data_IF_781300956678
#
_entry.id   IF_781300956678
#
_cell.length_a   1.000
_cell.length_b   1.000
_cell.length_c   1.000
_cell.angle_alpha   90.00
_cell.angle_beta   90.00
_cell.angle_gamma   90.00
#
_symmetry.space_group_name_H-M   'P 1'
#
loop_
_entity.id
_entity.type
_entity.pdbx_description
1 polymer ?
#
# COMPACT_ATOMS: atom_id res chain seq x y z
N UNK A 1 20.00 -16.28 28.01
CA UNK A 1 20.49 -15.46 27.33
C UNK A 1 20.12 -15.23 26.04
N UNK A 2 18.91 -14.31 25.95
CA UNK A 2 18.33 -14.54 24.29
C UNK A 2 19.02 -13.12 23.92
N UNK A 3 19.59 -13.36 22.40
CA UNK A 3 19.64 -12.70 21.55
C UNK A 3 18.86 -11.84 20.49
N UNK A 4 19.16 -10.62 21.25
CA UNK A 4 17.74 -9.79 20.25
C UNK A 4 18.44 -9.46 19.00
N UNK A 5 17.65 -9.78 18.27
CA UNK A 5 17.93 -9.67 16.36
C UNK A 5 17.86 -7.98 16.25
N UNK A 6 18.96 -8.16 15.89
CA UNK A 6 19.71 -6.43 14.95
C UNK A 6 18.95 -5.81 13.58
N UNK A 7 17.67 -5.72 13.79
CA UNK A 7 16.76 -5.33 12.77
C UNK A 7 17.01 -3.74 13.13
N UNK A 8 18.10 -3.51 11.82
CA UNK A 8 17.91 -2.10 11.24
C UNK A 8 17.85 -0.84 11.90
N UNK A 9 18.84 -0.41 12.29
CA UNK A 9 19.46 1.45 12.99
C UNK A 9 18.48 2.16 12.23
N UNK A 10 17.62 1.96 11.00
CA UNK A 10 17.27 3.13 10.30
C UNK A 10 16.03 3.11 10.94
N UNK A 11 15.06 2.01 11.69
CA UNK A 11 13.33 2.16 11.77
C UNK A 11 13.16 3.05 12.94
N UNK A 12 13.82 2.84 14.10
CA UNK A 12 13.72 3.88 15.56
C UNK A 12 14.06 5.19 14.84
N UNK A 13 14.98 5.64 13.89
CA UNK A 13 15.15 7.12 13.39
C UNK A 13 13.77 7.69 12.77
N UNK A 14 13.01 7.25 12.86
CA UNK A 14 11.36 7.55 11.81
C UNK A 14 10.56 7.31 13.30
N UNK A 15 10.81 6.74 14.18
CA UNK A 15 9.65 6.54 15.46
C UNK A 15 10.61 7.05 16.11
N UNK A 16 11.24 8.42 16.20
CA UNK A 16 11.51 9.42 17.17
C UNK A 16 10.34 9.84 18.12
N UNK A 17 10.90 9.36 19.30
CA UNK A 17 9.78 9.94 20.53
C UNK A 17 9.55 10.80 21.06
N UNK A 18 8.24 11.13 20.27
CA UNK A 18 7.35 12.28 21.30
C UNK A 18 5.92 11.96 20.82
N UNK A 19 5.01 12.19 21.91
CA UNK A 19 3.80 12.47 22.44
C UNK A 19 2.66 12.46 20.94
N UNK A 20 2.46 11.71 19.89
CA UNK A 20 1.30 11.42 20.04
C UNK A 20 1.00 10.25 19.30
N UNK A 21 -0.13 10.04 20.20
CA UNK A 21 -0.77 8.07 20.30
C UNK A 21 -1.39 8.53 19.01
N UNK A 22 -1.03 8.14 17.95
CA UNK A 22 -1.91 7.82 16.63
C UNK A 22 -1.68 6.11 16.67
N UNK A 23 -2.41 5.56 18.01
CA UNK A 23 -2.93 4.15 18.08
C UNK A 23 -3.21 3.78 16.36
N UNK A 24 -2.03 2.89 15.92
CA UNK A 24 -2.97 1.61 14.49
C UNK A 24 -3.67 1.27 15.18
N UNK A 25 -4.67 1.06 15.55
CA UNK A 25 -5.87 0.20 15.93
C UNK A 25 -5.94 -0.49 14.41
N UNK A 26 -5.09 -1.53 14.02
CA UNK A 26 -5.23 -2.47 12.88
C UNK A 26 -6.21 -3.28 13.49
N UNK A 27 -7.71 -2.64 13.42
CA UNK A 27 -8.77 -4.00 13.80
C UNK A 27 -8.49 -5.05 12.36
N UNK A 28 -8.28 -6.07 12.59
CA UNK A 28 -8.81 -7.25 11.24
C UNK A 28 -10.03 -7.00 11.98
N UNK A 29 -10.75 -6.87 10.12
CA UNK A 29 -11.80 -7.00 9.81
C UNK A 29 -12.24 -7.97 8.07
N UNK A 30 -13.03 -8.20 8.23
CA UNK A 30 -14.15 -9.09 7.11
C UNK A 30 -14.36 -7.95 6.51
N UNK A 31 -14.44 -7.77 5.23
CA UNK A 31 -15.13 -6.66 4.62
C UNK A 31 -16.02 -7.48 3.19
N UNK A 32 -16.79 -7.31 2.87
CA UNK A 32 -17.89 -7.45 1.61
C UNK A 32 -16.78 -6.97 0.47
N UNK A 33 -16.14 -8.14 -0.26
CA UNK A 33 -15.32 -7.50 -1.86
C UNK A 33 -15.80 -6.33 -2.34
N UNK A 34 -17.57 -6.37 -2.38
CA UNK A 34 -18.56 -6.04 -3.16
C UNK A 34 -17.93 -4.25 -3.02
N UNK A 35 -17.87 -4.47 -1.37
CA UNK A 35 -17.62 -2.38 -1.19
C UNK A 35 -16.41 -2.05 -0.94
N UNK A 36 -15.60 -3.12 -1.33
CA UNK A 36 -14.06 -2.66 -1.69
C UNK A 36 -13.93 -2.24 -3.25
N UNK A 37 -13.45 -0.62 -3.49
CA UNK A 37 -13.24 0.19 -4.59
C UNK A 37 -11.79 0.10 -4.59
N UNK A 38 -11.38 -0.09 -6.33
CA UNK A 38 -10.27 -0.09 -6.77
C UNK A 38 -9.63 1.36 -6.58
N UNK A 39 -8.04 1.66 -5.98
CA UNK A 39 -7.70 2.54 -5.87
C UNK A 39 -7.64 3.47 -7.36
N UNK A 40 -8.36 5.10 -7.80
CA UNK A 40 -7.86 5.34 -8.43
C UNK A 40 -6.66 5.78 -8.97
N UNK A 41 -5.85 5.41 -8.18
CA UNK A 41 -4.22 5.92 -7.97
C UNK A 41 -3.44 4.98 -8.78
N UNK A 42 -3.82 3.44 -9.15
CA UNK A 42 -3.10 2.43 -9.48
C UNK A 42 -2.59 2.64 -10.73
N UNK A 43 -1.70 2.72 -11.07
CA UNK A 43 -0.56 2.83 -12.49
C UNK A 43 -0.49 1.65 -12.81
N UNK A 44 -0.79 0.18 -12.82
CA UNK A 44 -0.29 -0.88 -13.14
C UNK A 44 -1.68 -1.09 -14.19
N UNK A 45 -1.43 -1.10 -15.40
CA UNK A 45 -2.54 -1.78 -16.31
C UNK A 45 -2.42 -3.25 -16.75
N UNK A 46 -1.55 -3.69 -16.72
CA UNK A 46 -1.08 -5.26 -17.27
C UNK A 46 -1.26 -6.13 -15.83
N UNK A 47 -1.51 -7.00 -15.62
CA UNK A 47 -1.25 -8.17 -14.81
C UNK A 47 -1.27 -9.44 -15.73
N UNK A 48 -0.06 -10.09 -15.56
CA UNK A 48 -0.05 -12.07 -15.79
C UNK A 48 -1.30 -12.34 -15.21
N UNK A 49 -2.02 -13.00 -16.12
CA UNK A 49 -3.15 -13.96 -15.84
C UNK A 49 -2.92 -15.43 -15.67
N UNK A 50 -1.55 -15.47 -15.82
CA UNK A 50 -1.05 -16.96 -15.15
C UNK A 50 -0.63 -17.08 -13.63
N UNK A 51 0.02 -15.94 -13.03
CA UNK A 51 0.49 -15.11 -12.02
C UNK A 51 -0.96 -15.35 -11.06
N UNK A 52 -2.15 -14.44 -11.85
CA UNK A 52 -3.35 -14.52 -11.20
C UNK A 52 -3.80 -15.55 -10.80
N UNK A 53 -4.38 -16.48 -11.58
CA UNK A 53 -4.83 -17.61 -11.84
C UNK A 53 -4.12 -18.56 -10.58
N UNK A 54 -2.88 -18.53 -11.03
CA UNK A 54 -1.99 -19.27 -9.45
C UNK A 54 -2.32 -18.94 -8.18
N UNK A 55 -2.59 -17.97 -7.86
CA UNK A 55 -2.64 -17.06 -7.05
C UNK A 55 -4.25 -17.17 -6.46
N UNK A 56 -5.16 -17.42 -6.92
CA UNK A 56 -6.84 -17.22 -7.30
C UNK A 56 -6.67 -18.88 -6.99
N UNK A 57 -6.18 -19.88 -7.30
CA UNK A 57 -6.29 -21.09 -6.75
C UNK A 57 -5.51 -20.92 -5.40
N UNK A 58 -4.63 -20.33 -4.96
CA UNK A 58 -4.11 -20.78 -3.49
C UNK A 58 -4.99 -19.86 -2.99
N UNK A 59 -5.65 -18.88 -3.06
CA UNK A 59 -6.69 -18.31 -2.31
C UNK A 59 -7.94 -19.33 -2.38
N UNK A 60 -8.19 -19.74 -3.20
CA UNK A 60 -9.32 -20.97 -3.03
C UNK A 60 -8.94 -21.86 -1.95
N UNK A 61 -7.74 -22.14 -1.80
CA UNK A 61 -7.64 -23.27 -0.84
C UNK A 61 -7.28 -22.89 0.92
N UNK A 62 -6.55 -22.03 0.73
CA UNK A 62 -5.71 -21.11 2.26
C UNK A 62 -6.37 -20.31 2.38
N UNK A 63 -7.37 -19.30 1.58
CA UNK A 63 -7.58 -18.04 1.79
C UNK A 63 -6.82 -17.07 1.62
N UNK A 64 -6.91 -15.67 2.22
CA UNK A 64 -6.03 -14.92 2.23
C UNK A 64 -5.07 -14.58 3.40
N UNK A 65 -4.10 -14.89 3.46
CA UNK A 65 -3.60 -14.96 4.64
C UNK A 65 -2.43 -13.35 4.84
N UNK A 66 -2.74 -12.58 4.44
CA UNK A 66 -2.04 -11.15 4.24
C UNK A 66 -3.36 -10.62 3.93
N UNK A 67 -3.74 -9.62 5.29
CA UNK A 67 -5.01 -8.56 4.99
C UNK A 67 -4.68 -7.82 3.76
N UNK A 68 -5.92 -7.13 3.17
CA UNK A 68 -5.79 -6.41 2.38
C UNK A 68 -5.85 -5.15 3.19
N UNK A 69 -5.01 -3.78 2.97
CA UNK A 69 -4.97 -2.54 3.21
C UNK A 69 -6.16 -1.47 2.39
N UNK A 70 -7.10 -1.20 3.50
CA UNK A 70 -7.87 -0.75 2.29
C UNK A 70 -8.35 1.09 3.75
N UNK A 71 -8.67 2.27 2.86
CA UNK A 71 -9.38 3.27 3.69
C UNK A 71 -11.03 3.30 4.20
N UNK A 72 -11.62 3.63 4.96
CA UNK A 72 -12.85 4.17 4.85
C UNK A 72 -13.13 5.27 3.94
N UNK A 73 -14.29 5.22 2.96
CA UNK A 73 -14.83 6.30 2.72
C UNK A 73 -16.32 6.54 2.13
N UNK A 74 -17.01 7.15 3.51
CA UNK A 74 -18.58 6.71 3.49
C UNK A 74 -18.58 5.66 4.20
N UNK A 75 -19.49 4.71 3.09
CA UNK A 75 -20.05 3.61 3.29
C UNK A 75 -19.36 2.64 3.14
N UNK A 76 -18.45 2.91 2.28
CA UNK A 76 -17.43 1.96 1.07
C UNK A 76 -15.77 1.81 1.96
N UNK A 77 -15.17 1.10 1.19
CA UNK A 77 -13.71 1.01 1.35
C UNK A 77 -12.97 0.90 -0.11
N UNK A 78 -12.00 2.12 0.30
CA UNK A 78 -11.20 2.38 -1.03
C UNK A 78 -10.04 1.25 -0.64
N UNK A 79 -9.33 1.00 -1.56
CA UNK A 79 -8.05 -0.39 -1.15
C UNK A 79 -6.81 0.86 -1.61
N UNK A 80 -5.96 0.29 -0.79
CA UNK A 80 -4.80 1.36 -0.51
C UNK A 80 -3.76 0.31 -1.07
N UNK A 81 -3.20 -0.97 -0.48
CA UNK A 81 -2.32 -1.99 -0.85
C UNK A 81 -3.15 -3.21 -1.23
N UNK A 82 -3.01 -4.00 -1.74
CA UNK A 82 -3.01 -5.33 -2.51
C UNK A 82 -3.81 -5.91 -3.61
N UNK A 83 -3.83 -5.00 -4.72
CA UNK A 83 -4.51 -5.02 -5.73
C UNK A 83 -4.91 -6.56 -6.45
N UNK A 84 -3.32 -6.69 -6.49
CA UNK A 84 -3.27 -8.65 -7.06
C UNK A 84 -4.36 -9.55 -5.87
N UNK A 85 -4.32 -9.29 -4.65
CA UNK A 85 -4.67 -10.22 -3.67
C UNK A 85 -6.68 -10.06 -3.72
N UNK A 86 -6.98 -8.73 -4.23
CA UNK A 86 -8.34 -8.33 -4.30
C UNK A 86 -9.03 -8.90 -5.80
N UNK A 87 -8.57 -8.63 -6.70
CA UNK A 87 -8.53 -9.35 -8.02
C UNK A 87 -8.71 -10.94 -8.11
N UNK A 88 -7.42 -11.58 -7.11
CA UNK A 88 -7.76 -13.02 -7.53
C UNK A 88 -8.46 -13.60 -6.13
N UNK A 89 -9.15 -12.81 -5.30
CA UNK A 89 -10.32 -12.95 -4.64
C UNK A 89 -11.55 -12.82 -4.82
N UNK A 90 -11.57 -11.90 -6.28
CA UNK A 90 -12.64 -11.61 -6.85
C UNK A 90 -12.84 -13.05 -7.75
N UNK A 91 -12.08 -13.64 -8.76
CA UNK A 91 -11.93 -14.35 -9.76
C UNK A 91 -12.27 -16.01 -8.37
N UNK A 92 -11.45 -15.88 -7.30
CA UNK A 92 -12.11 -16.97 -6.46
C UNK A 92 -12.88 -17.18 -5.78
N UNK A 93 -14.19 -16.10 -6.07
CA UNK A 93 -15.64 -16.59 -5.50
C UNK A 93 -15.79 -16.17 -4.27
N UNK A 94 -14.45 -15.27 -3.50
CA UNK A 94 -14.98 -15.01 -1.95
C UNK A 94 -15.68 -14.12 -1.97
N UNK A 95 -16.92 -13.65 -0.79
CA UNK A 95 -17.21 -13.27 -0.37
C UNK A 95 -17.16 -11.68 0.20
N UNK A 96 -16.32 -12.40 1.25
CA UNK A 96 -15.46 -11.18 2.41
C UNK A 96 -13.92 -11.99 2.30
N UNK A 97 -13.17 -10.79 2.64
CA UNK A 97 -12.30 -10.75 2.75
C UNK A 97 -11.71 -10.41 3.97
N UNK A 98 -9.99 -10.27 4.27
CA UNK A 98 -9.81 -9.62 5.64
C UNK A 98 -8.74 -8.56 5.20
N UNK A 99 -9.15 -7.67 6.04
CA UNK A 99 -8.74 -6.19 5.49
C UNK A 99 -8.69 -5.32 7.01
N UNK A 100 -7.32 -4.49 6.38
CA UNK A 100 -6.66 -3.60 8.05
C UNK A 100 -7.06 -2.32 7.61
N UNK A 101 -8.08 -1.64 8.49
CA UNK A 101 -8.39 -0.45 7.94
C UNK A 101 -7.66 0.61 8.57
N UNK A 102 -7.21 1.81 7.47
CA UNK A 102 -6.47 2.42 7.94
C UNK A 102 -7.12 3.79 7.75
N UNK A 103 -6.50 5.05 8.49
CA UNK A 103 -7.20 6.60 8.37
C UNK A 103 -6.37 7.24 7.67
N UNK A 104 -6.62 6.88 6.36
CA UNK A 104 -5.41 7.44 5.25
C UNK A 104 -6.27 8.75 4.74
N UNK A 105 -6.05 10.54 4.56
CA UNK A 105 -6.70 11.02 3.71
C UNK A 105 -5.85 10.60 2.51
N UNK A 106 -6.51 11.52 1.50
CA UNK A 106 -6.34 11.33 0.06
C UNK A 106 -4.70 11.47 -0.38
N UNK A 107 -3.87 12.16 0.32
CA UNK A 107 -2.63 11.99 0.37
C UNK A 107 -1.84 11.10 1.34
N UNK A 108 -1.97 10.63 2.04
CA UNK A 108 -1.61 9.63 2.52
C UNK A 108 -1.59 8.57 2.09
N UNK A 109 -2.71 8.22 1.26
CA UNK A 109 -3.12 7.17 0.48
C UNK A 109 -2.44 7.43 -0.91
N UNK A 110 -1.72 8.27 -1.35
CA UNK A 110 -1.55 8.18 -2.72
C UNK A 110 0.25 7.85 -2.22
N UNK A 111 0.42 8.84 -0.74
CA UNK A 111 2.22 7.80 -0.69
C UNK A 111 1.98 6.51 -0.26
N UNK A 112 0.84 5.95 0.21
CA UNK A 112 1.70 4.72 0.71
C UNK A 112 1.33 3.77 -0.74
N UNK A 113 0.53 4.17 -1.72
CA UNK A 113 0.51 3.14 -3.35
C UNK A 113 1.59 3.57 -4.18
N UNK A 114 2.33 4.66 -3.86
CA UNK A 114 3.61 5.39 -4.10
C UNK A 114 5.01 4.62 -3.60
N UNK A 115 4.62 4.35 -2.42
CA UNK A 115 5.72 3.51 -1.51
C UNK A 115 5.42 2.03 -2.20
N UNK A 116 4.43 1.41 -2.09
CA UNK A 116 4.45 0.58 -2.09
C UNK A 116 4.98 -0.18 -3.74
N UNK A 117 4.59 0.75 -4.89
CA UNK A 117 5.04 0.74 -6.20
C UNK A 117 6.55 0.89 -6.08
N UNK A 118 7.43 2.09 -5.23
CA UNK A 118 8.55 2.07 -5.12
C UNK A 118 9.16 0.65 -4.75
N UNK A 119 9.11 0.11 -4.24
CA UNK A 119 9.32 -1.23 -3.37
C UNK A 119 9.23 -2.52 -4.16
N UNK A 120 8.72 -2.12 -5.38
CA UNK A 120 8.51 -3.32 -6.62
C UNK A 120 10.17 -3.28 -7.25
N UNK A 121 10.82 -4.81 -7.23
CA UNK A 121 11.57 -4.69 -8.20
C UNK A 121 11.58 -4.41 -9.55
N UNK A 122 10.19 -4.11 -10.41
CA UNK A 122 9.79 -4.49 -11.63
C UNK A 122 9.85 -2.98 -11.98
N UNK A 123 9.37 -1.97 -11.22
CA UNK A 123 8.91 -0.75 -11.38
C UNK A 123 9.84 -0.13 -12.83
N UNK A 124 9.48 0.15 -13.59
CA UNK A 124 10.10 1.00 -14.75
C UNK A 124 10.22 2.88 -13.75
N UNK A 125 11.64 2.99 -14.61
CA UNK A 125 12.11 4.48 -13.61
C UNK A 125 11.31 5.72 -14.14
N UNK A 126 10.41 5.32 -15.35
CA UNK A 126 9.58 6.63 -16.08
C UNK A 126 8.27 6.66 -15.55
N UNK A 127 7.44 5.11 -15.03
CA UNK A 127 7.10 5.67 -13.80
C UNK A 127 7.25 6.04 -12.70
N UNK A 128 8.23 5.54 -11.99
CA UNK A 128 8.42 6.34 -10.84
C UNK A 128 8.86 7.86 -10.99
N UNK A 129 9.15 8.35 -11.89
CA UNK A 129 9.58 9.65 -12.27
C UNK A 129 7.91 10.73 -12.34
N UNK A 130 7.01 9.60 -13.31
CA UNK A 130 5.71 10.03 -13.13
C UNK A 130 4.71 10.18 -11.94
N UNK A 131 5.06 9.18 -11.29
CA UNK A 131 4.24 8.83 -9.66
C UNK A 131 5.08 10.00 -8.77
N UNK A 132 6.26 10.41 -8.61
CA UNK A 132 6.58 11.72 -8.24
C UNK A 132 6.51 12.89 -9.03
N UNK A 133 6.11 12.99 -10.10
CA UNK A 133 5.79 14.49 -10.19
C UNK A 133 4.06 14.58 -10.37
N UNK A 134 3.42 13.78 -10.44
CA UNK A 134 2.06 13.87 -10.64
C UNK A 134 1.68 14.28 -8.46
N UNK A 135 2.44 13.35 -7.97
CA UNK A 135 2.61 13.87 -6.22
C UNK A 135 3.11 15.94 -6.08
N UNK A 136 3.79 15.54 -6.52
CA UNK A 136 4.46 17.09 -6.33
C UNK A 136 3.35 18.25 -7.23
N UNK A 137 3.05 18.05 -8.34
CA UNK A 137 2.07 18.80 -8.97
C UNK A 137 0.84 19.22 -8.31
N UNK A 138 0.27 18.00 -7.69
CA UNK A 138 -1.05 17.87 -7.39
C UNK A 138 -0.93 18.70 -5.55
N UNK A 139 -0.19 18.32 -5.01
CA UNK A 139 -0.09 19.03 -3.37
C UNK A 139 0.77 20.00 -3.57
N UNK A 140 1.60 20.37 -4.46
CA UNK A 140 2.14 21.44 -4.70
C UNK A 140 3.54 21.41 -3.01
N UNK A 141 3.71 20.70 -3.35
CA UNK A 141 5.07 20.03 -2.57
C UNK A 141 6.51 19.98 -3.09
N UNK A 142 7.99 20.02 -2.48
CA UNK A 142 9.02 20.28 -2.76
C UNK A 142 9.43 18.64 -3.24
N UNK A 143 10.44 18.58 -3.69
CA UNK A 143 11.15 17.34 -3.58
C UNK A 143 11.67 16.94 -2.75
N UNK A 144 12.49 18.14 -1.49
CA UNK A 144 12.66 17.52 0.07
C UNK A 144 11.61 17.08 0.76
N UNK A 145 10.26 17.79 0.75
CA UNK A 145 9.13 17.05 1.68
C UNK A 145 8.61 15.19 1.15
N UNK A 146 8.48 15.66 -0.48
CA UNK A 146 8.30 14.13 -0.54
C UNK A 146 9.36 13.23 -0.53
N UNK A 147 10.71 13.36 -0.84
CA UNK A 147 11.64 12.50 0.06
C UNK A 147 11.45 12.10 1.48
N UNK A 148 11.37 13.19 2.54
CA UNK A 148 11.53 12.46 3.97
C UNK A 148 10.01 11.85 3.90
N UNK A 149 9.00 11.65 2.93
CA UNK A 149 7.63 11.38 3.08
C UNK A 149 7.81 9.83 2.60
N UNK A 150 8.44 9.73 1.66
CA UNK A 150 8.64 8.54 1.00
C UNK A 150 9.84 7.53 1.87
N UNK A 151 10.50 7.83 2.76
CA UNK A 151 11.63 7.64 3.25
C UNK A 151 13.03 7.63 2.43
N UNK A 152 13.39 8.35 1.38
CA UNK A 152 14.55 8.75 0.22
C UNK A 152 15.46 9.73 0.62
N UNK A 153 16.31 9.23 -0.27
CA UNK A 153 16.91 10.85 -0.79
C UNK A 153 16.77 11.38 -1.61
N UNK A 154 16.23 13.11 -1.43
CA UNK A 154 16.37 13.76 -2.24
C UNK A 154 16.48 14.11 -4.13
N UNK A 155 17.67 13.32 -4.16
CA UNK A 155 18.73 13.26 -5.38
C UNK A 155 17.80 12.26 -5.95
N UNK A 156 17.08 11.25 -5.34
CA UNK A 156 16.71 9.87 -5.78
C UNK A 156 15.18 10.25 -6.59
N UNK A 157 15.05 11.43 -6.14
CA UNK A 157 13.23 12.02 -6.65
C UNK A 157 13.32 13.43 -7.31
N UNK A 158 14.88 13.84 -7.55
CA UNK A 158 15.12 14.99 -8.18
C UNK A 158 15.86 14.14 -9.80
N UNK A 159 16.57 12.92 -10.05
CA UNK A 159 17.46 12.40 -10.97
C UNK A 159 15.79 11.54 -11.73
#
# INVERSE_FOLDING_TARGET
MEKKSRLGRGLDALLGSDDAQASLSSTQSHVSVEVIEQSPFQPRKGFDEDELSALSASIKTHGILQPLVVRQVGDRFQLVAGERRLRAARAAGLSSVPVTVVNFNDQQALEAALIENIQRSDLNPIEKAMGFKDYLDRYQMTHEHLATRLGMARPTITN
#
